data_IF_028227014630
#
_entry.id   IF_028227014630
#
_cell.length_a   1.000
_cell.length_b   1.000
_cell.length_c   1.000
_cell.angle_alpha   90.00
_cell.angle_beta   90.00
_cell.angle_gamma   90.00
#
_symmetry.space_group_name_H-M   'P 1'
#
loop_
_entity.id
_entity.type
_entity.pdbx_description
1 polymer ?
#
# COMPACT_ATOMS: atom_id res chain seq x y z
N UNK A 1 19.71 -27.14 -27.16
CA UNK A 1 20.40 -25.77 -26.79
C UNK A 1 19.51 -24.44 -26.92
N UNK A 2 18.63 -24.28 -27.32
CA UNK A 2 17.58 -23.00 -27.58
C UNK A 2 16.26 -23.23 -26.87
N UNK A 3 16.37 -23.52 -26.48
CA UNK A 3 14.92 -24.24 -25.59
C UNK A 3 15.24 -23.46 -23.82
N UNK A 4 16.59 -23.34 -23.14
CA UNK A 4 17.20 -23.29 -22.35
C UNK A 4 17.17 -21.83 -22.27
N UNK A 5 17.37 -21.13 -23.30
CA UNK A 5 17.71 -19.33 -22.93
C UNK A 5 16.57 -18.67 -23.35
N UNK A 6 15.26 -19.27 -23.75
CA UNK A 6 13.71 -19.03 -23.87
C UNK A 6 13.33 -18.87 -21.98
N UNK A 7 13.73 -20.30 -21.18
CA UNK A 7 13.16 -20.47 -19.68
C UNK A 7 13.90 -19.38 -19.03
N UNK A 8 15.32 -19.07 -19.00
CA UNK A 8 16.25 -18.11 -18.02
C UNK A 8 15.58 -16.70 -18.55
N UNK A 9 14.77 -16.44 -19.73
CA UNK A 9 14.43 -15.02 -19.91
C UNK A 9 13.17 -14.66 -19.27
N UNK A 10 11.95 -15.79 -19.29
CA UNK A 10 10.92 -15.32 -18.25
C UNK A 10 10.38 -15.15 -17.20
N UNK A 11 11.69 -15.92 -16.36
CA UNK A 11 11.76 -15.82 -15.05
C UNK A 11 12.68 -14.88 -14.29
N UNK A 12 13.98 -14.07 -15.24
CA UNK A 12 14.23 -12.42 -14.70
C UNK A 12 12.93 -11.93 -14.81
N UNK A 13 12.02 -12.14 -15.62
CA UNK A 13 10.60 -10.82 -15.27
C UNK A 13 9.80 -10.86 -14.80
N UNK A 14 9.66 -12.42 -13.73
CA UNK A 14 9.07 -12.37 -12.60
C UNK A 14 9.38 -12.16 -11.66
N UNK A 15 10.94 -11.98 -11.50
CA UNK A 15 11.47 -12.01 -10.09
C UNK A 15 11.41 -10.44 -9.68
N UNK A 16 12.33 -9.35 -10.79
CA UNK A 16 11.92 -7.66 -10.89
C UNK A 16 10.59 -7.63 -10.10
N UNK A 17 9.56 -8.21 -10.60
CA UNK A 17 8.29 -8.09 -9.71
C UNK A 17 8.36 -7.88 -8.16
N UNK A 18 8.65 -9.04 -7.71
CA UNK A 18 8.73 -9.45 -6.37
C UNK A 18 10.00 -8.51 -5.71
N UNK A 19 10.51 -9.00 -6.03
CA UNK A 19 11.97 -7.84 -5.45
C UNK A 19 11.42 -6.24 -5.24
N UNK A 20 10.88 -5.55 -5.91
CA UNK A 20 10.02 -4.00 -6.00
C UNK A 20 9.30 -4.43 -4.77
N UNK A 21 7.95 -5.35 -4.79
CA UNK A 21 7.14 -5.54 -4.07
C UNK A 21 7.48 -5.84 -2.14
N UNK A 22 8.60 -6.59 -2.14
CA UNK A 22 9.59 -6.89 -1.01
C UNK A 22 10.16 -5.71 -0.76
N UNK A 23 10.66 -4.77 -1.76
CA UNK A 23 11.35 -3.57 -0.84
C UNK A 23 10.40 -2.96 -0.46
N UNK A 24 9.04 -2.67 -1.48
CA UNK A 24 8.10 -1.42 -0.71
C UNK A 24 7.81 -2.08 0.64
N UNK A 25 7.28 -3.48 0.55
CA UNK A 25 6.89 -3.83 2.32
C UNK A 25 7.61 -3.85 3.57
N UNK A 26 8.91 -4.07 3.22
CA UNK A 26 10.17 -3.63 3.87
C UNK A 26 10.55 -2.40 4.21
N UNK A 27 9.94 -1.13 3.23
CA UNK A 27 10.78 0.45 3.57
C UNK A 27 9.28 1.45 3.59
N UNK A 28 8.20 0.42 3.84
CA UNK A 28 7.34 1.18 4.09
C UNK A 28 5.81 0.85 5.12
N UNK A 29 5.99 -0.94 5.23
CA UNK A 29 5.17 -1.71 5.71
C UNK A 29 4.96 -1.10 7.18
N UNK A 30 5.51 -0.34 7.90
CA UNK A 30 5.71 0.06 9.23
C UNK A 30 5.58 1.43 9.49
N UNK A 31 5.82 2.27 8.03
CA UNK A 31 5.80 3.65 8.38
C UNK A 31 4.80 4.63 8.56
N UNK A 32 4.47 5.57 9.69
CA UNK A 32 3.48 6.13 9.72
C UNK A 32 3.18 6.74 8.46
N UNK A 33 2.16 7.28 7.83
CA UNK A 33 1.43 7.88 6.37
C UNK A 33 0.48 9.11 6.23
N UNK A 34 0.84 9.85 5.83
CA UNK A 34 -0.10 10.65 5.81
C UNK A 34 -1.70 10.39 4.78
N UNK A 35 -2.58 10.79 5.29
CA UNK A 35 -4.54 9.90 4.92
C UNK A 35 -4.97 10.99 4.22
N UNK A 36 -5.32 10.95 3.16
CA UNK A 36 -6.85 12.17 3.10
C UNK A 36 -7.46 11.12 1.90
N UNK A 37 -8.97 10.76 2.43
CA UNK A 37 -10.09 10.33 1.92
C UNK A 37 -10.91 11.40 1.24
N UNK A 38 -11.77 10.86 0.30
CA UNK A 38 -12.85 11.09 -0.44
C UNK A 38 -14.03 10.89 -0.61
N UNK A 39 -15.25 11.42 -0.67
CA UNK A 39 -16.75 10.14 -0.99
C UNK A 39 -17.22 11.27 -2.46
N UNK A 40 -17.60 11.34 -3.34
CA UNK A 40 -18.07 11.66 -4.42
C UNK A 40 -17.23 12.76 -4.19
N UNK A 41 -16.36 13.07 -4.75
CA UNK A 41 -15.27 14.20 -4.97
C UNK A 41 -14.93 15.22 -2.99
N UNK A 42 -15.85 15.03 -2.28
CA UNK A 42 -15.72 15.69 -0.93
C UNK A 42 -14.70 14.97 -0.04
N UNK A 43 -13.81 15.94 0.71
CA UNK A 43 -13.03 15.70 1.56
C UNK A 43 -13.89 14.82 2.94
N UNK A 44 -13.54 13.65 3.73
CA UNK A 44 -14.55 12.79 4.33
C UNK A 44 -13.52 13.01 5.63
N UNK A 45 -12.06 12.42 5.32
CA UNK A 45 -11.30 12.38 6.35
C UNK A 45 -9.94 13.18 6.02
N UNK A 46 -9.17 13.52 7.09
CA UNK A 46 -7.74 13.74 7.21
C UNK A 46 -7.08 13.45 8.04
N UNK A 47 -5.91 12.62 7.86
CA UNK A 47 -5.58 12.27 9.08
C UNK A 47 -3.97 11.61 8.75
N UNK A 48 -3.48 11.49 9.80
CA UNK A 48 -2.53 10.17 10.03
C UNK A 48 -1.96 9.00 10.42
N UNK A 49 -1.65 7.61 9.91
CA UNK A 49 -1.21 6.72 10.90
C UNK A 49 -0.15 6.55 11.46
N UNK A 50 -1.01 5.46 12.79
CA UNK A 50 0.71 5.13 13.77
C UNK A 50 1.87 4.73 12.37
N UNK A 51 1.86 3.72 11.60
CA UNK A 51 1.99 2.90 10.97
C UNK A 51 1.79 2.20 9.52
N UNK A 52 1.23 1.08 9.36
CA UNK A 52 0.98 0.38 8.27
C UNK A 52 -0.49 0.91 7.97
N UNK A 53 -0.97 1.12 6.71
CA UNK A 53 -2.03 1.48 6.55
C UNK A 53 -2.43 -0.38 5.44
N UNK A 54 -3.47 -1.07 6.08
CA UNK A 54 -3.75 -2.15 5.49
C UNK A 54 -5.07 -1.62 4.26
N UNK A 55 -4.97 -2.37 3.12
CA UNK A 55 -5.39 -2.24 2.07
C UNK A 55 -6.58 -3.71 1.69
N UNK A 56 -8.05 -3.45 1.89
CA UNK A 56 -8.84 -4.64 1.23
C UNK A 56 -9.28 -4.40 0.01
N UNK A 57 -9.52 -5.33 -0.60
CA UNK A 57 -9.84 -5.58 -2.02
C UNK A 57 -11.06 -4.56 -2.32
N UNK A 58 -11.94 -4.24 -1.78
CA UNK A 58 -13.02 -3.34 -2.06
C UNK A 58 -12.50 -1.15 -2.04
N UNK A 59 -10.81 -1.17 -1.73
CA UNK A 59 -10.59 0.13 -1.47
C UNK A 59 -10.80 0.63 -0.06
N UNK A 60 -11.40 -0.08 0.71
CA UNK A 60 -11.14 0.01 2.19
C UNK A 60 -9.86 0.27 2.73
N UNK A 61 -9.50 1.16 3.43
CA UNK A 61 -8.45 1.34 4.26
C UNK A 61 -8.57 1.02 5.43
N UNK A 62 -7.51 0.53 6.51
CA UNK A 62 -7.91 0.07 7.67
C UNK A 62 -6.37 0.58 8.48
N UNK A 63 -6.23 1.38 9.45
CA UNK A 63 -4.86 1.59 10.25
C UNK A 63 -5.41 2.19 11.42
N UNK A 64 -4.32 2.02 12.55
CA UNK A 64 -4.06 3.22 13.49
C UNK A 64 -3.88 4.71 13.30
N UNK A 65 -4.99 5.60 13.69
CA UNK A 65 -4.56 6.61 13.48
C UNK A 65 -4.16 7.25 15.06
N UNK A 66 -3.43 8.12 14.57
CA UNK A 66 -2.12 9.02 15.28
C UNK A 66 -3.17 9.98 16.63
N UNK A 67 -3.81 10.48 16.08
CA UNK A 67 -4.98 11.40 16.78
C UNK A 67 -5.32 10.70 17.98
N UNK A 68 -5.96 9.80 18.28
CA UNK A 68 -6.78 8.98 18.99
C UNK A 68 -6.45 7.42 19.12
N UNK A 69 -5.52 6.99 18.56
CA UNK A 69 -5.13 5.43 18.95
C UNK A 69 -5.95 4.59 18.34
N UNK A 70 -7.16 4.87 17.97
CA UNK A 70 -7.57 3.48 17.70
C UNK A 70 -7.66 3.04 16.34
N UNK A 71 -8.50 2.03 16.06
CA UNK A 71 -8.29 1.40 14.66
C UNK A 71 -9.36 1.71 13.94
N UNK A 72 -9.49 2.50 13.16
CA UNK A 72 -10.12 3.17 11.82
C UNK A 72 -9.94 2.62 10.95
N UNK A 73 -10.93 2.54 10.19
CA UNK A 73 -11.49 1.72 8.79
C UNK A 73 -12.45 2.82 7.89
N UNK A 74 -11.72 3.23 6.86
CA UNK A 74 -12.75 4.06 5.89
C UNK A 74 -12.59 3.67 4.12
N UNK A 75 -13.66 3.50 3.67
CA UNK A 75 -14.31 3.27 2.37
C UNK A 75 -14.02 4.41 2.14
N UNK A 76 -13.88 4.44 0.66
CA UNK A 76 -13.73 5.28 -0.24
C UNK A 76 -12.56 5.84 -1.02
N UNK A 77 -12.10 6.78 -1.60
CA UNK A 77 -11.11 6.90 -1.96
C UNK A 77 -10.37 8.06 -1.45
N UNK A 78 -9.22 7.16 -1.36
CA UNK A 78 -8.14 7.35 -0.48
C UNK A 78 -6.42 7.45 -1.19
N UNK A 79 -6.18 8.49 -0.42
CA UNK A 79 -4.55 8.95 -0.94
C UNK A 79 -3.85 8.85 0.03
N UNK A 80 -2.70 7.72 0.02
CA UNK A 80 -2.12 7.51 1.07
C UNK A 80 -0.50 8.06 0.58
N UNK A 81 0.61 8.54 2.08
CA UNK A 81 1.62 9.13 1.08
C UNK A 81 2.65 8.87 2.67
N UNK A 82 3.44 8.27 2.36
CA UNK A 82 4.37 7.50 3.49
C UNK A 82 5.81 8.18 3.63
N UNK A 83 6.20 8.44 4.43
CA UNK A 83 7.51 9.77 4.69
C UNK A 83 8.74 8.58 5.35
#
# INVERSE_FOLDING_TARGET
MKALVYTAAVLALTGCTDSKRARNDATWGDKPADITCWTYGVENFKGRSTGKVEYDDGGRISFVDASNNRYTTIDGDCRVVYM
#
